data_IF_150052476051
#
_entry.id   IF_150052476051
#
_cell.length_a   1.000
_cell.length_b   1.000
_cell.length_c   1.000
_cell.angle_alpha   90.00
_cell.angle_beta   90.00
_cell.angle_gamma   90.00
#
_symmetry.space_group_name_H-M   'P 1'
#
loop_
_entity.id
_entity.type
_entity.pdbx_description
1 polymer ?
#
# COMPACT_ATOMS: atom_id res chain seq x y z
N UNK A 1 2.32 -70.28 -7.90
CA UNK A 1 1.89 -70.42 -5.95
C UNK A 1 3.18 -69.81 -4.99
N UNK A 2 3.03 -69.46 -4.11
CA UNK A 2 4.08 -69.13 -2.58
C UNK A 2 4.83 -68.43 -3.00
N UNK A 3 5.00 -67.06 -2.48
CA UNK A 3 5.57 -66.47 -2.11
C UNK A 3 6.70 -66.80 -0.82
N UNK A 4 7.79 -66.30 -0.84
CA UNK A 4 8.62 -65.99 0.39
C UNK A 4 9.95 -65.36 0.13
N UNK A 5 9.82 -63.85 0.41
CA UNK A 5 10.97 -62.76 0.97
C UNK A 5 11.81 -63.55 2.13
N UNK A 6 12.82 -63.69 2.04
CA UNK A 6 14.21 -63.40 3.19
C UNK A 6 15.26 -62.04 2.49
N UNK A 7 15.48 -60.99 3.84
CA UNK A 7 16.55 -60.28 3.05
C UNK A 7 17.66 -60.74 4.49
N UNK A 8 18.58 -60.56 4.24
CA UNK A 8 19.43 -59.65 4.94
C UNK A 8 20.70 -60.12 4.93
N UNK A 9 22.09 -59.24 4.06
CA UNK A 9 23.10 -58.40 4.41
C UNK A 9 24.44 -59.18 5.16
N UNK A 10 25.53 -59.00 4.94
CA UNK A 10 26.16 -57.41 4.48
C UNK A 10 26.77 -57.34 3.25
N UNK A 11 27.27 -56.40 2.61
CA UNK A 11 28.17 -56.09 1.41
C UNK A 11 28.67 -55.18 1.82
N UNK A 12 30.40 -55.78 2.42
CA UNK A 12 31.87 -54.97 1.62
C UNK A 12 32.08 -53.24 2.15
N UNK A 13 33.14 -53.31 2.94
CA UNK A 13 33.90 -52.05 3.23
C UNK A 13 34.69 -51.94 1.91
N UNK A 14 34.60 -50.29 1.78
CA UNK A 14 36.14 -49.28 1.16
C UNK A 14 35.58 -48.33 0.26
N UNK A 15 36.64 -47.24 0.76
CA UNK A 15 37.04 -46.21 0.41
C UNK A 15 36.63 -45.01 -0.69
N UNK A 16 36.34 -44.12 0.12
CA UNK A 16 36.45 -42.48 -0.67
C UNK A 16 36.75 -42.30 -1.88
N UNK A 17 35.84 -41.61 -3.04
CA UNK A 17 37.25 -40.91 -3.75
C UNK A 17 35.83 -39.26 -3.54
N UNK A 18 36.80 -37.94 -3.70
CA UNK A 18 35.81 -36.98 -2.84
C UNK A 18 35.91 -36.49 -4.76
N UNK A 19 35.58 -36.02 -5.22
CA UNK A 19 35.04 -35.13 -6.23
C UNK A 19 34.07 -34.38 -6.52
N UNK A 20 33.46 -33.37 -5.07
CA UNK A 20 32.51 -31.99 -5.15
C UNK A 20 32.84 -31.02 -6.74
N UNK A 21 32.97 -31.24 -7.37
CA UNK A 21 32.59 -30.34 -8.54
C UNK A 21 31.49 -29.85 -8.59
N UNK A 22 31.72 -28.44 -7.41
CA UNK A 22 29.98 -27.42 -7.70
C UNK A 22 30.78 -26.24 -7.54
N UNK A 23 30.47 -25.86 -8.94
CA UNK A 23 30.34 -24.43 -9.39
C UNK A 23 28.70 -24.45 -9.22
N UNK A 24 28.72 -23.92 -7.68
CA UNK A 24 27.75 -23.01 -6.93
C UNK A 24 28.27 -21.59 -7.39
N UNK A 25 27.99 -20.94 -8.55
CA UNK A 25 28.02 -19.49 -8.33
C UNK A 25 26.94 -18.92 -7.06
N UNK A 26 27.68 -17.97 -5.82
CA UNK A 26 26.85 -17.63 -4.84
C UNK A 26 26.98 -16.80 -5.66
N UNK A 27 25.52 -16.39 -5.99
CA UNK A 27 24.56 -15.07 -6.38
C UNK A 27 24.75 -15.03 -4.37
N UNK A 28 25.19 -13.70 -3.55
CA UNK A 28 24.32 -13.34 -2.45
C UNK A 28 22.83 -13.53 -2.59
N UNK A 29 21.94 -13.95 -2.18
CA UNK A 29 20.84 -13.53 -2.14
C UNK A 29 20.38 -11.61 -1.73
N UNK A 30 19.67 -11.15 -2.40
CA UNK A 30 19.22 -10.25 -1.91
C UNK A 30 19.28 -10.10 -0.36
N UNK A 31 19.92 -9.22 0.66
CA UNK A 31 19.64 -9.87 1.66
C UNK A 31 18.05 -8.90 2.11
N UNK A 32 17.21 -9.62 2.56
CA UNK A 32 15.76 -9.07 2.97
C UNK A 32 15.96 -8.59 4.42
N UNK A 33 17.34 -7.40 4.47
CA UNK A 33 17.10 -6.95 5.64
C UNK A 33 15.87 -5.14 5.91
N UNK A 34 15.73 -5.02 6.69
CA UNK A 34 14.26 -3.80 6.73
C UNK A 34 14.75 -2.76 5.95
N UNK A 35 13.91 -2.77 4.67
CA UNK A 35 14.65 -1.36 4.16
C UNK A 35 14.36 -0.17 5.13
N UNK A 36 15.64 0.45 4.98
CA UNK A 36 15.81 1.41 5.74
C UNK A 36 14.20 2.51 5.20
N UNK A 37 13.65 2.76 6.49
CA UNK A 37 12.76 3.60 6.78
C UNK A 37 13.36 4.95 5.55
N UNK A 38 13.06 5.08 4.56
CA UNK A 38 13.36 6.85 3.88
C UNK A 38 12.72 7.73 5.16
N UNK A 39 14.10 8.18 5.70
CA UNK A 39 13.67 9.79 6.34
C UNK A 39 12.48 10.13 5.77
N UNK A 40 11.43 10.82 6.82
CA UNK A 40 9.97 11.34 6.48
C UNK A 40 10.08 12.14 5.46
N UNK A 41 9.45 12.28 4.62
CA UNK A 41 9.72 13.16 2.94
C UNK A 41 9.81 14.44 3.95
N UNK A 42 9.75 16.04 4.08
CA UNK A 42 9.80 16.76 4.46
C UNK A 42 8.45 17.59 3.74
N UNK A 43 7.48 18.86 4.47
CA UNK A 43 6.73 19.46 4.22
C UNK A 43 6.50 19.84 2.74
N UNK A 44 7.49 20.38 2.02
CA UNK A 44 8.11 20.94 1.22
C UNK A 44 7.61 20.19 -0.30
N UNK A 45 7.72 18.34 0.40
CA UNK A 45 8.10 17.52 -0.89
C UNK A 45 6.71 16.67 -1.23
N UNK A 46 5.56 17.67 -0.16
CA UNK A 46 4.49 16.96 -0.45
C UNK A 46 4.03 17.83 -1.87
N UNK A 47 3.35 16.99 -3.13
CA UNK A 47 2.37 17.92 -3.70
C UNK A 47 1.66 18.62 -3.54
N UNK A 48 0.93 19.59 -4.70
CA UNK A 48 0.05 20.22 -4.86
C UNK A 48 -1.28 19.19 -5.16
N UNK A 49 -2.31 20.37 -5.41
CA UNK A 49 -3.57 19.48 -5.71
C UNK A 49 -3.82 19.01 -7.37
N UNK A 50 -3.28 19.86 -7.98
CA UNK A 50 -3.10 19.65 -9.64
C UNK A 50 -2.35 18.26 -9.74
N UNK A 51 -1.03 18.18 -9.11
CA UNK A 51 -0.45 16.75 -9.34
C UNK A 51 -0.92 15.67 -8.72
N UNK A 52 -1.48 15.96 -7.27
CA UNK A 52 -2.69 14.72 -7.17
C UNK A 52 -3.82 14.28 -7.98
N UNK A 53 -4.49 15.41 -8.65
CA UNK A 53 -5.42 15.72 -9.39
C UNK A 53 -4.79 14.70 -10.31
N UNK A 54 -3.71 14.60 -11.21
CA UNK A 54 -3.34 14.22 -12.61
C UNK A 54 -2.93 12.70 -12.04
N UNK A 55 -2.74 12.37 -10.55
CA UNK A 55 -2.16 10.90 -10.26
C UNK A 55 -3.30 10.24 -10.04
N UNK A 56 -4.33 10.83 -9.65
CA UNK A 56 -6.03 10.46 -9.53
C UNK A 56 -6.63 10.01 -10.71
N UNK A 57 -6.56 11.20 -11.96
CA UNK A 57 -7.24 11.06 -12.93
C UNK A 57 -8.51 10.97 -12.99
N UNK A 58 -8.81 10.31 -13.60
CA UNK A 58 -10.33 10.05 -13.78
C UNK A 58 -11.57 10.62 -12.66
N UNK A 59 -11.25 9.94 -11.48
CA UNK A 59 -11.57 9.87 -10.20
C UNK A 59 -12.18 11.48 -10.05
N UNK A 60 -11.30 12.40 -10.45
CA UNK A 60 -11.97 14.01 -10.62
C UNK A 60 -12.19 14.52 -11.69
N UNK A 61 -12.32 13.62 -13.00
CA UNK A 61 -13.32 14.00 -13.91
C UNK A 61 -14.28 14.79 -13.62
N UNK A 62 -15.11 16.20 -13.92
CA UNK A 62 -15.58 16.85 -13.92
C UNK A 62 -15.92 17.33 -12.58
N UNK A 63 -14.99 17.09 -11.97
CA UNK A 63 -14.64 18.00 -10.13
C UNK A 63 -13.78 19.05 -10.76
N UNK A 64 -14.45 20.03 -9.99
CA UNK A 64 -13.15 21.82 -9.67
C UNK A 64 -12.53 21.63 -8.60
N UNK A 65 -11.34 21.69 -8.41
CA UNK A 65 -10.68 21.82 -7.37
C UNK A 65 -10.67 22.77 -6.44
N UNK A 66 -10.80 22.78 -5.27
CA UNK A 66 -11.23 23.78 -4.41
C UNK A 66 -11.02 24.97 -3.73
N UNK A 67 -9.06 24.00 -3.68
CA UNK A 67 -8.34 25.18 -2.99
C UNK A 67 -6.36 24.27 -3.75
N UNK A 68 -6.50 25.15 -4.91
CA UNK A 68 -5.15 24.53 -6.02
C UNK A 68 -3.70 24.26 -5.15
N UNK A 69 -3.78 24.83 -4.34
CA UNK A 69 -2.40 25.33 -3.09
C UNK A 69 -2.89 23.80 -2.13
N UNK A 70 -3.92 23.66 -1.80
CA UNK A 70 -4.56 22.42 -1.08
C UNK A 70 -4.02 22.93 0.70
N UNK A 71 -4.90 22.41 1.76
CA UNK A 71 -4.57 22.34 2.89
C UNK A 71 -3.51 22.17 3.15
N UNK A 72 -2.94 22.75 4.26
CA UNK A 72 -1.22 21.86 4.80
C UNK A 72 -1.47 22.00 6.18
N UNK A 73 -1.06 21.37 7.03
CA UNK A 73 -0.84 21.13 8.68
C UNK A 73 0.31 20.94 9.41
N UNK A 74 0.85 21.15 10.03
CA UNK A 74 2.21 20.89 10.60
C UNK A 74 2.09 20.73 12.15
N UNK A 75 2.79 19.11 12.60
CA UNK A 75 2.42 19.42 13.89
C UNK A 75 3.86 18.93 14.51
N UNK A 76 4.86 18.68 15.20
CA UNK A 76 5.64 17.85 15.92
C UNK A 76 6.01 16.75 15.39
N UNK A 77 4.65 15.85 15.69
CA UNK A 77 4.85 14.64 15.15
C UNK A 77 4.54 14.00 13.84
N UNK A 78 4.05 14.82 13.02
CA UNK A 78 3.50 14.65 11.23
C UNK A 78 3.08 15.93 10.65
N UNK A 79 3.31 16.43 9.71
CA UNK A 79 2.68 17.19 8.51
C UNK A 79 1.62 16.65 7.82
N UNK A 80 1.26 17.10 6.91
CA UNK A 80 -0.40 17.01 6.07
C UNK A 80 -0.80 17.67 4.96
N UNK A 81 -0.67 17.08 3.86
CA UNK A 81 -1.57 18.20 3.10
C UNK A 81 -3.42 17.32 2.51
N UNK A 82 -3.97 18.42 2.13
CA UNK A 82 -5.14 17.75 1.67
C UNK A 82 -5.98 18.42 0.93
N UNK A 83 -6.74 17.94 -0.10
CA UNK A 83 -7.15 18.37 -1.35
C UNK A 83 -8.24 17.91 -1.38
N UNK A 84 -9.40 19.23 -1.94
CA UNK A 84 -10.53 18.48 -2.41
C UNK A 84 -11.25 19.26 -3.87
N UNK A 85 -12.00 18.56 -4.31
CA UNK A 85 -12.72 18.48 -5.49
C UNK A 85 -14.60 18.84 -5.39
N UNK A 86 -14.87 19.41 -5.85
CA UNK A 86 -16.43 19.10 -5.54
C UNK A 86 -16.82 19.65 -7.09
N UNK A 87 -17.90 19.17 -7.39
CA UNK A 87 -19.02 19.53 -8.80
C UNK A 87 -19.59 20.69 -8.30
N UNK A 88 -19.74 21.60 -9.60
CA UNK A 88 -20.51 22.51 -9.23
C UNK A 88 -22.14 22.27 -9.68
N UNK A 89 -22.86 20.97 -9.83
CA UNK A 89 -24.01 20.91 -10.65
C UNK A 89 -24.79 19.72 -9.50
N UNK A 90 -23.90 19.09 -8.88
CA UNK A 90 -24.90 17.48 -8.48
C UNK A 90 -24.10 16.98 -7.41
N UNK A 91 -23.37 18.28 -6.01
CA UNK A 91 -23.30 18.46 -4.88
C UNK A 91 -22.11 16.86 -4.70
N UNK A 92 -21.56 16.67 -5.91
CA UNK A 92 -20.65 15.51 -5.64
C UNK A 92 -19.11 16.33 -5.30
N UNK A 93 -18.22 15.05 -4.49
CA UNK A 93 -17.30 15.61 -3.68
C UNK A 93 -16.21 14.66 -3.60
N UNK A 94 -15.26 14.88 -4.18
CA UNK A 94 -13.94 13.79 -3.64
C UNK A 94 -12.92 14.63 -2.76
N UNK A 95 -12.25 13.97 -1.92
CA UNK A 95 -11.05 14.35 -0.96
C UNK A 95 -10.16 13.70 -1.17
N UNK A 96 -8.34 14.34 -1.16
CA UNK A 96 -7.31 12.98 -0.98
C UNK A 96 -6.98 13.84 0.30
N UNK A 97 -6.36 13.19 0.91
CA UNK A 97 -5.37 13.47 2.43
C UNK A 97 -3.82 12.45 2.35
N UNK A 98 -3.16 13.38 2.53
CA UNK A 98 -1.64 13.01 2.18
C UNK A 98 -0.93 13.13 4.26
N UNK A 99 -0.65 12.16 5.07
CA UNK A 99 -0.26 12.87 5.98
C UNK A 99 1.29 11.56 6.06
N UNK A 100 2.06 12.66 6.74
CA UNK A 100 3.90 11.87 6.93
C UNK A 100 4.10 11.85 8.67
N UNK A 101 4.03 10.90 8.93
CA UNK A 101 4.44 10.79 10.27
C UNK A 101 5.38 10.38 11.21
N UNK A 102 5.94 11.29 11.93
CA UNK A 102 7.16 11.08 12.28
C UNK A 102 7.67 9.53 12.62
N UNK A 103 6.49 9.28 12.94
CA UNK A 103 6.43 7.79 13.67
C UNK A 103 5.29 6.62 12.94
N UNK A 104 5.82 5.92 12.29
CA UNK A 104 4.51 4.99 11.21
C UNK A 104 4.09 4.41 11.87
N UNK A 105 2.70 4.26 11.63
CA UNK A 105 1.74 3.08 11.78
C UNK A 105 2.35 1.53 11.06
N UNK A 106 2.54 0.81 12.06
CA UNK A 106 3.00 -0.54 11.38
C UNK A 106 1.29 -1.49 11.39
N UNK A 107 2.29 -2.25 10.28
CA UNK A 107 1.31 -3.68 9.82
C UNK A 107 0.36 -4.22 11.05
N UNK A 108 1.43 -4.67 12.06
CA UNK A 108 0.87 -5.06 13.45
C UNK A 108 0.77 -4.66 14.24
N UNK A 109 0.10 -3.12 14.40
CA UNK A 109 -0.53 -2.57 14.79
C UNK A 109 -1.87 -2.61 14.46
N UNK A 110 -2.01 -2.06 13.18
CA UNK A 110 -3.36 -2.17 12.70
C UNK A 110 -3.56 -3.76 12.65
N UNK A 111 -3.11 -4.61 12.62
CA UNK A 111 -3.51 -6.40 12.87
C UNK A 111 -4.36 -6.11 13.89
N UNK A 112 -3.47 -6.08 15.10
CA UNK A 112 -3.94 -5.82 17.11
C UNK A 112 -4.93 -5.39 17.20
N UNK A 113 -5.20 -3.82 16.10
CA UNK A 113 -6.46 -3.02 16.08
C UNK A 113 -7.93 -3.60 15.79
N UNK A 114 -7.62 -4.74 14.83
CA UNK A 114 -8.99 -5.48 13.42
C UNK A 114 -9.17 -4.24 12.54
N UNK A 115 -8.10 -3.62 11.81
CA UNK A 115 -8.26 -2.96 11.31
C UNK A 115 -7.95 -3.05 9.84
N UNK A 116 -6.52 -4.02 9.76
CA UNK A 116 -5.89 -4.36 8.60
C UNK A 116 -6.53 -5.24 7.38
N UNK A 117 -6.44 -4.46 6.50
CA UNK A 117 -6.89 -5.29 5.12
C UNK A 117 -5.32 -5.51 4.33
N UNK A 118 -4.95 -7.08 3.75
CA UNK A 118 -4.09 -7.22 2.63
C UNK A 118 -4.83 -6.58 1.17
N UNK A 119 -3.81 -5.92 0.75
CA UNK A 119 -4.41 -5.75 -0.87
C UNK A 119 -2.56 -5.71 -1.58
N UNK A 120 -2.61 -7.02 -3.18
CA UNK A 120 -1.62 -6.91 -3.38
C UNK A 120 -0.91 -5.81 -4.37
N UNK A 121 -1.98 -4.58 -4.76
CA UNK A 121 -1.50 -3.32 -5.26
C UNK A 121 -0.44 -2.76 -4.50
N UNK A 122 -0.85 -2.46 -3.16
CA UNK A 122 -0.09 -1.78 -2.18
C UNK A 122 1.02 -2.66 -1.28
N UNK A 123 0.52 -3.58 -1.28
CA UNK A 123 1.43 -4.77 -0.93
C UNK A 123 2.57 -4.79 -1.77
N UNK A 124 2.93 -4.54 -3.05
CA UNK A 124 3.79 -4.29 -3.97
C UNK A 124 4.70 -2.65 -3.75
N UNK A 125 3.87 -1.96 -3.18
CA UNK A 125 4.78 -0.86 -2.41
C UNK A 125 5.45 -0.96 -0.91
N UNK A 126 5.03 -2.14 -0.75
CA UNK A 126 5.84 -2.70 0.66
C UNK A 126 4.71 -2.15 1.83
N UNK A 127 3.76 -2.08 1.54
CA UNK A 127 2.78 -1.09 2.46
C UNK A 127 1.74 -2.06 2.66
N UNK A 128 0.23 -1.39 3.58
CA UNK A 128 -0.81 -2.21 4.07
C UNK A 128 -2.10 -1.23 3.59
N UNK A 129 -3.49 -1.63 4.24
CA UNK A 129 -4.30 -0.73 3.91
C UNK A 129 -4.72 -0.90 6.02
N UNK A 130 -5.43 -0.02 5.94
CA UNK A 130 -5.85 0.50 7.53
C UNK A 130 -7.17 0.61 6.98
N UNK A 131 -8.46 0.12 7.58
CA UNK A 131 -9.91 0.33 6.74
C UNK A 131 -10.88 -0.03 8.66
N UNK A 132 -12.17 0.52 8.46
CA UNK A 132 -12.93 -0.16 9.65
C UNK A 132 -13.28 -1.75 9.47
N UNK A 133 -13.06 -2.38 10.54
CA UNK A 133 -13.45 -3.57 10.18
C UNK A 133 -12.28 -4.36 9.66
N UNK A 134 -11.52 -4.10 9.04
CA UNK A 134 -10.59 -4.92 8.57
C UNK A 134 -10.87 -5.25 7.34
N UNK A 135 -12.03 -5.61 6.72
CA UNK A 135 -12.30 -5.68 5.89
C UNK A 135 -12.88 -4.72 4.39
N UNK A 136 -11.89 -5.66 3.23
CA UNK A 136 -11.86 -4.71 1.94
C UNK A 136 -12.94 -5.45 1.26
N UNK A 137 -14.56 -4.79 1.29
CA UNK A 137 -14.95 -5.04 -0.18
C UNK A 137 -15.02 -3.93 -1.15
N UNK A 138 -13.96 -4.33 -1.70
CA UNK A 138 -13.13 -3.30 -3.29
C UNK A 138 -14.74 -2.92 -3.90
N UNK A 139 -15.51 -3.57 -4.24
CA UNK A 139 -16.72 -3.08 -4.73
C UNK A 139 -17.94 -2.22 -4.41
N UNK A 140 -17.41 -1.75 -2.55
CA UNK A 140 -18.17 -1.00 -2.17
C UNK A 140 -18.54 0.65 -2.38
N UNK A 141 -18.93 1.21 -2.32
CA UNK A 141 -18.78 3.04 -2.75
C UNK A 141 -17.95 3.26 -1.67
N UNK A 142 -17.42 4.20 -2.03
CA UNK A 142 -16.36 5.15 -1.15
C UNK A 142 -17.26 6.13 -0.52
N UNK A 143 -17.15 6.02 1.20
CA UNK A 143 -17.74 6.89 1.99
C UNK A 143 -16.82 7.77 2.29
N UNK A 144 -17.67 8.90 3.43
CA UNK A 144 -17.60 9.88 3.95
C UNK A 144 -15.56 9.96 4.76
N UNK A 145 -15.33 8.15 4.98
CA UNK A 145 -14.12 7.61 5.68
C UNK A 145 -13.77 6.53 4.62
N UNK A 146 -12.62 6.93 3.59
CA UNK A 146 -12.05 5.59 2.86
C UNK A 146 -10.98 4.88 3.55
N UNK A 147 -10.64 3.88 2.77
CA UNK A 147 -9.11 3.40 3.23
C UNK A 147 -7.93 3.92 2.98
N UNK A 148 -7.34 3.75 4.53
CA UNK A 148 -6.15 4.19 4.64
C UNK A 148 -4.80 3.80 4.39
N UNK A 149 -4.54 3.73 2.83
CA UNK A 149 -3.02 2.94 2.43
C UNK A 149 -1.40 3.74 2.84
N UNK A 150 -0.89 2.88 3.60
CA UNK A 150 0.09 2.97 4.34
C UNK A 150 1.41 2.36 3.66
N UNK A 151 2.29 3.32 3.82
CA UNK A 151 3.67 2.97 2.83
C UNK A 151 4.71 3.49 3.71
N UNK A 152 5.83 2.74 4.61
CA UNK A 152 6.46 3.89 5.30
C UNK A 152 5.91 4.88 6.17
N UNK A 153 6.11 5.97 6.22
CA UNK A 153 5.45 7.12 6.81
C UNK A 153 4.66 8.34 6.42
N UNK A 154 4.11 7.29 5.12
CA UNK A 154 3.57 7.84 3.92
C UNK A 154 2.07 7.42 4.24
N UNK A 155 0.43 8.00 4.97
CA UNK A 155 -0.39 7.45 4.77
C UNK A 155 -1.06 8.67 3.51
N UNK A 156 -2.18 8.12 2.83
CA UNK A 156 -2.96 8.28 1.64
C UNK A 156 -4.14 7.69 2.05
N UNK A 157 -5.38 8.88 2.12
CA UNK A 157 -6.56 8.69 2.20
C UNK A 157 -7.45 8.81 0.83
N UNK A 158 -8.22 8.38 0.42
CA UNK A 158 -9.10 8.88 -0.51
C UNK A 158 -10.54 9.22 0.27
N UNK A 159 -11.00 10.31 0.21
CA UNK A 159 -12.58 10.14 0.97
C UNK A 159 -13.64 11.23 -0.05
N UNK A 160 -15.09 10.51 -0.08
CA UNK A 160 -15.99 11.07 -1.04
C UNK A 160 -17.26 11.12 -0.34
N UNK A 161 -17.98 11.79 -0.66
CA UNK A 161 -19.27 12.25 -0.06
C UNK A 161 -20.59 11.47 -1.13
N UNK A 162 -20.06 10.23 -1.52
CA UNK A 162 -21.14 9.72 -2.20
C UNK A 162 -22.23 10.53 -3.29
N UNK A 163 -22.11 11.43 -3.47
CA UNK A 163 -23.13 11.93 -4.31
C UNK A 163 -22.46 12.50 -6.01
N UNK A 164 -23.65 12.44 -6.65
CA UNK A 164 -23.19 12.82 -7.75
C UNK A 164 -22.34 12.27 -8.58
N UNK A 165 -21.09 13.17 -9.44
CA UNK A 165 -19.67 12.75 -9.96
C UNK A 165 -19.06 11.66 -8.88
N UNK A 166 -18.93 11.58 -7.78
CA UNK A 166 -18.46 10.88 -6.85
C UNK A 166 -19.68 9.93 -6.23
N UNK A 167 -20.44 9.47 -6.59
CA UNK A 167 -21.37 8.61 -6.06
C UNK A 167 -21.06 7.31 -6.71
N UNK A 168 -20.59 6.80 -7.84
CA UNK A 168 -19.84 5.65 -8.30
C UNK A 168 -18.52 5.15 -8.22
N UNK A 169 -17.72 5.70 -7.08
CA UNK A 169 -16.35 5.99 -6.72
C UNK A 169 -16.18 4.98 -5.69
N UNK A 170 -15.67 3.94 -6.22
CA UNK A 170 -15.56 2.42 -5.26
C UNK A 170 -14.26 2.30 -4.52
N UNK A 171 -14.36 1.73 -3.43
CA UNK A 171 -13.25 1.77 -2.99
C UNK A 171 -12.00 0.74 -3.25
N UNK A 172 -12.21 0.15 -4.35
CA UNK A 172 -11.00 -0.10 -5.43
C UNK A 172 -10.71 1.18 -6.18
N UNK A 173 -11.54 1.44 -6.19
CA UNK A 173 -10.79 3.09 -7.76
C UNK A 173 -10.42 3.68 -6.46
N UNK A 174 -10.61 4.05 -5.03
CA UNK A 174 -10.43 4.94 -4.27
C UNK A 174 -8.74 4.11 -3.87
N UNK A 175 -8.60 3.20 -3.53
CA UNK A 175 -6.74 2.29 -3.43
C UNK A 175 -5.97 2.42 -4.69
N UNK A 176 -6.73 2.46 -5.91
CA UNK A 176 -5.74 2.55 -7.17
C UNK A 176 -5.02 4.39 -7.06
N UNK A 177 -6.47 4.83 -7.08
CA UNK A 177 -6.08 6.60 -6.51
C UNK A 177 -4.91 6.57 -5.60
N UNK A 178 -5.04 6.37 -4.51
CA UNK A 178 -3.84 6.19 -3.45
C UNK A 178 -2.68 5.60 -4.32
N UNK A 179 -2.97 4.37 -4.48
CA UNK A 179 -1.60 3.91 -4.75
C UNK A 179 -0.82 4.58 -6.15
N UNK A 180 -1.02 5.43 -6.92
CA UNK A 180 -1.02 6.30 -7.96
C UNK A 180 -0.37 7.62 -7.11
N UNK A 181 -0.82 8.35 -6.19
CA UNK A 181 -0.42 9.39 -5.08
C UNK A 181 1.11 8.69 -4.61
N UNK A 182 1.14 7.87 -4.17
CA UNK A 182 2.14 7.06 -3.41
C UNK A 182 3.31 6.42 -4.49
N UNK A 183 3.11 6.43 -5.47
CA UNK A 183 3.97 6.38 -6.33
C UNK A 183 4.76 7.26 -7.05
N UNK A 184 3.57 8.58 -6.95
CA UNK A 184 4.13 9.71 -7.14
C UNK A 184 5.09 10.92 -5.98
N UNK A 185 5.19 9.96 -5.26
CA UNK A 185 5.99 10.15 -3.79
C UNK A 185 7.61 9.40 -3.94
N UNK A 186 7.75 9.13 -4.75
CA UNK A 186 9.00 8.24 -4.68
C UNK A 186 10.08 9.00 -5.64
#
# INVERSE_FOLDING_TARGET
MVQKRRFLVPLVPACAVLLLAACGSDTPAPASGPQRIAAPLPPEALPDCAAIGEAIGSLVSGLEVVDPAGTRASAPESHNMSCAWRSTGDDGALGVIIIVDAQPLTEDDMRRAGLYASDPRVAALGGFIAIPDGQLDGSAILGPVGPQVIVGPVTVTLAGNARGAAAAVTLDQAIDGAVAVHRRLR
#
